data_IF_818129310100
#
_entry.id   IF_818129310100
#
_cell.length_a   1.000
_cell.length_b   1.000
_cell.length_c   1.000
_cell.angle_alpha   90.00
_cell.angle_beta   90.00
_cell.angle_gamma   90.00
#
_symmetry.space_group_name_H-M   'P 1'
#
loop_
_entity.id
_entity.type
_entity.pdbx_description
1 polymer ?
#
# COMPACT_ATOMS: atom_id res chain seq x y z
N UNK A 1 -10.16 -5.59 -14.04
CA UNK A 1 -10.53 -3.93 -14.04
C UNK A 1 -10.13 -2.31 -14.70
N UNK A 2 -8.44 -2.14 -14.23
CA UNK A 2 -8.25 -1.50 -15.53
C UNK A 2 -8.05 -1.46 -16.58
N UNK A 3 -7.79 -2.56 -16.83
CA UNK A 3 -7.61 -2.94 -18.43
C UNK A 3 -9.21 -3.54 -19.18
N UNK A 4 -10.11 -3.68 -18.34
CA UNK A 4 -11.13 -3.66 -18.92
C UNK A 4 -11.85 -2.74 -18.96
N UNK A 5 -11.28 -1.79 -18.13
CA UNK A 5 -12.37 -0.67 -18.62
C UNK A 5 -11.75 0.25 -19.88
N UNK A 6 -10.12 0.21 -20.12
CA UNK A 6 -10.12 0.38 -21.19
C UNK A 6 -9.82 0.12 -22.54
N UNK A 7 -10.13 -1.18 -22.31
CA UNK A 7 -10.86 -1.79 -23.89
C UNK A 7 -12.60 -2.30 -23.89
N UNK A 8 -13.02 -1.54 -22.87
CA UNK A 8 -14.41 -1.76 -22.51
C UNK A 8 -15.32 -3.21 -22.75
N UNK A 9 -14.21 -3.93 -22.19
CA UNK A 9 -14.78 -5.41 -21.96
C UNK A 9 -15.36 -6.14 -20.79
N UNK A 10 -16.88 -6.56 -21.23
CA UNK A 10 -17.76 -6.79 -20.19
C UNK A 10 -17.70 -8.20 -20.01
N UNK A 11 -18.45 -9.10 -19.19
CA UNK A 11 -18.41 -9.98 -18.78
C UNK A 11 -18.63 -11.40 -19.93
N UNK A 12 -19.57 -10.96 -20.98
CA UNK A 12 -20.53 -11.64 -21.87
C UNK A 12 -19.70 -10.74 -23.10
N UNK A 13 -18.71 -9.96 -23.42
CA UNK A 13 -18.86 -9.50 -24.48
C UNK A 13 -17.07 -9.06 -24.55
N UNK A 14 -15.93 -9.46 -25.00
CA UNK A 14 -14.19 -9.24 -25.64
C UNK A 14 -14.27 -8.86 -26.52
N UNK A 15 -14.02 -7.25 -26.29
CA UNK A 15 -13.28 -6.88 -27.45
C UNK A 15 -12.10 -7.19 -27.47
N UNK A 16 -11.29 -7.07 -29.07
CA UNK A 16 -10.11 -6.92 -29.58
C UNK A 16 -8.91 -6.07 -29.16
N UNK A 17 -8.08 -7.00 -28.16
CA UNK A 17 -6.96 -6.12 -27.70
C UNK A 17 -6.15 -6.05 -28.97
N UNK A 18 -5.62 -4.82 -29.55
CA UNK A 18 -5.08 -4.34 -30.19
C UNK A 18 -3.36 -3.96 -29.62
N UNK A 19 -3.32 -3.86 -28.82
CA UNK A 19 -2.10 -3.55 -27.94
C UNK A 19 -2.11 -4.39 -26.26
N UNK A 20 -1.56 -4.82 -25.93
CA UNK A 20 -0.81 -5.69 -24.80
C UNK A 20 -0.81 -4.62 -23.75
N UNK A 21 -1.42 -4.92 -22.65
CA UNK A 21 -1.75 -4.28 -21.22
C UNK A 21 -0.03 -3.72 -20.83
N UNK A 22 0.59 -4.37 -21.00
CA UNK A 22 2.45 -3.98 -20.65
C UNK A 22 2.95 -3.04 -22.07
N UNK A 23 2.24 -2.73 -22.92
CA UNK A 23 2.81 -1.57 -23.68
C UNK A 23 1.95 -0.54 -23.13
N UNK A 24 0.92 -0.72 -22.99
CA UNK A 24 0.25 0.76 -22.69
C UNK A 24 0.59 1.39 -21.71
N UNK A 25 1.55 0.68 -20.48
CA UNK A 25 1.75 1.37 -18.76
C UNK A 25 3.34 1.60 -19.53
N UNK A 26 3.91 1.01 -20.70
CA UNK A 26 5.55 1.84 -20.61
C UNK A 26 4.76 3.82 -20.71
N UNK A 27 5.93 4.48 -20.83
CA UNK A 27 6.05 5.83 -20.61
C UNK A 27 6.25 6.15 -22.16
N UNK A 28 5.21 7.27 -22.38
CA UNK A 28 4.99 8.22 -23.70
C UNK A 28 6.12 8.17 -24.55
N UNK A 29 7.38 8.58 -23.91
CA UNK A 29 8.66 8.87 -24.51
C UNK A 29 9.25 7.60 -25.06
N UNK A 30 8.81 6.19 -24.70
CA UNK A 30 9.10 4.83 -25.27
C UNK A 30 7.92 3.79 -26.01
N UNK A 31 7.06 5.16 -26.22
CA UNK A 31 6.07 4.64 -27.22
C UNK A 31 4.87 3.59 -26.28
N UNK A 32 4.20 3.97 -25.38
CA UNK A 32 3.32 3.92 -24.05
C UNK A 32 2.54 5.15 -24.57
N UNK A 33 1.43 4.26 -23.40
CA UNK A 33 0.31 5.96 -23.28
C UNK A 33 0.74 6.36 -21.55
N UNK A 34 1.85 6.08 -20.79
CA UNK A 34 2.78 6.01 -19.69
C UNK A 34 1.33 6.07 -18.78
N UNK A 35 0.25 4.94 -18.69
CA UNK A 35 -0.64 4.85 -18.14
C UNK A 35 0.10 3.59 -16.58
N UNK A 36 -0.19 4.13 -15.27
CA UNK A 36 0.54 4.08 -14.20
C UNK A 36 0.05 2.55 -14.24
N UNK A 37 0.47 1.55 -13.66
CA UNK A 37 -0.59 0.68 -12.65
C UNK A 37 -1.10 0.35 -11.97
N UNK A 38 -2.61 0.64 -11.75
CA UNK A 38 -3.20 0.91 -10.68
C UNK A 38 -2.60 -0.50 -9.63
N UNK A 39 -2.35 -1.44 -9.42
CA UNK A 39 -1.60 -2.79 -8.71
C UNK A 39 -0.52 -1.93 -8.19
N UNK A 40 0.39 -1.02 -8.69
CA UNK A 40 1.70 -0.58 -8.30
C UNK A 40 0.67 0.81 -7.23
N UNK A 41 0.33 1.46 -7.92
CA UNK A 41 -0.39 2.33 -7.57
C UNK A 41 -0.77 2.27 -6.09
N UNK A 42 -1.92 1.48 -5.90
CA UNK A 42 -2.51 0.80 -4.76
C UNK A 42 -1.87 0.24 -3.77
N UNK A 43 -0.51 -0.75 -4.08
CA UNK A 43 0.44 -1.08 -3.28
C UNK A 43 1.08 0.15 -2.90
N UNK A 44 1.45 1.15 -3.52
CA UNK A 44 2.13 2.42 -2.32
C UNK A 44 1.36 3.15 -1.95
N UNK A 45 0.17 3.48 -2.07
CA UNK A 45 -1.06 3.84 -1.07
C UNK A 45 -0.99 3.01 -0.21
N UNK A 46 -1.46 1.73 0.04
CA UNK A 46 -1.15 0.80 1.11
C UNK A 46 -0.06 1.01 2.01
N UNK A 47 1.17 0.77 1.09
CA UNK A 47 2.48 1.18 2.18
C UNK A 47 2.17 2.57 2.90
N UNK A 48 2.12 3.78 2.21
CA UNK A 48 1.92 4.91 3.29
C UNK A 48 0.76 4.87 4.36
N UNK A 49 -0.46 4.20 3.71
CA UNK A 49 -1.39 3.89 5.11
C UNK A 49 -0.77 2.81 6.49
N UNK A 50 0.35 1.55 6.13
CA UNK A 50 0.24 1.49 6.77
C UNK A 50 1.64 2.23 7.46
N UNK A 51 2.51 2.97 6.62
CA UNK A 51 3.26 3.78 7.63
C UNK A 51 3.05 4.93 8.71
N UNK A 52 1.87 5.30 8.30
CA UNK A 52 0.77 6.09 9.06
C UNK A 52 0.39 5.29 10.16
N UNK A 53 -0.03 4.50 10.53
CA UNK A 53 -0.53 3.12 11.54
C UNK A 53 0.79 3.13 12.15
N UNK A 54 1.85 2.48 11.48
CA UNK A 54 3.21 2.80 12.10
C UNK A 54 3.52 4.04 13.25
N UNK A 55 3.70 5.04 12.84
CA UNK A 55 4.11 6.88 13.05
C UNK A 55 3.08 6.98 14.20
N UNK A 56 2.41 6.34 15.17
CA UNK A 56 1.76 6.60 15.95
C UNK A 56 0.70 8.30 15.19
N UNK A 57 0.02 8.06 14.14
CA UNK A 57 -0.67 9.37 14.03
C UNK A 57 -1.91 9.34 14.58
N UNK A 58 -1.75 10.57 15.31
CA UNK A 58 -3.07 11.01 15.98
C UNK A 58 -4.27 11.16 15.36
N UNK A 59 -4.46 10.73 14.05
CA UNK A 59 -5.87 10.45 12.87
C UNK A 59 -6.41 9.28 13.75
N UNK A 60 -8.12 10.06 13.57
CA UNK A 60 -8.96 9.08 13.99
C UNK A 60 -9.00 7.82 13.22
N UNK A 61 -9.38 7.69 12.13
CA UNK A 61 -8.91 6.34 11.74
C UNK A 61 -7.88 5.28 11.96
N UNK A 62 -6.68 5.83 12.70
CA UNK A 62 -5.58 5.26 13.05
C UNK A 62 -6.37 4.89 14.50
N UNK A 63 -6.49 5.54 15.21
CA UNK A 63 -7.10 4.87 16.67
C UNK A 63 -8.54 3.92 16.20
N UNK A 64 -9.16 4.08 15.53
CA UNK A 64 -10.20 3.15 15.40
C UNK A 64 -9.74 1.70 14.90
N UNK A 65 -8.81 2.05 13.96
CA UNK A 65 -7.83 0.83 13.91
C UNK A 65 -7.25 -0.35 14.63
N UNK A 66 -6.56 0.52 15.54
CA UNK A 66 -6.14 0.14 16.93
C UNK A 66 -6.78 -0.53 17.67
N UNK A 67 -7.38 0.18 17.88
CA UNK A 67 -8.93 -0.31 18.96
C UNK A 67 -10.02 -1.50 18.96
N UNK A 68 -9.52 -1.52 16.95
CA UNK A 68 -10.63 -2.48 16.89
C UNK A 68 -9.35 -4.02 16.66
N UNK A 69 -8.31 -3.95 16.21
CA UNK A 69 -7.51 -5.17 15.66
C UNK A 69 -6.50 -4.85 17.33
N UNK A 70 -6.31 -4.43 18.61
CA UNK A 70 -5.70 -4.59 19.52
C UNK A 70 -4.30 -4.73 19.27
N UNK A 71 -3.66 -3.59 17.97
CA UNK A 71 -2.55 -3.14 17.72
C UNK A 71 -1.67 -2.85 18.52
N UNK A 72 -0.76 -2.70 19.07
CA UNK A 72 0.67 -1.47 19.06
C UNK A 72 1.47 -1.21 18.06
N UNK A 73 1.91 0.06 18.58
CA UNK A 73 2.65 0.80 17.33
C UNK A 73 4.28 0.10 17.00
N UNK A 74 4.37 -1.03 17.43
CA UNK A 74 5.81 -1.88 17.33
C UNK A 74 5.10 -3.06 16.46
N UNK A 75 3.90 -3.62 16.33
CA UNK A 75 3.62 -4.85 15.97
C UNK A 75 1.96 -4.92 15.28
N UNK A 76 1.59 -4.99 14.29
CA UNK A 76 0.73 -5.10 13.35
C UNK A 76 0.69 -6.60 13.42
N UNK A 77 1.00 -7.64 13.59
CA UNK A 77 1.13 -9.19 13.29
C UNK A 77 0.20 -9.41 14.42
N UNK A 78 -0.39 -9.53 15.63
CA UNK A 78 -1.13 -9.86 16.41
C UNK A 78 -2.31 -9.38 16.28
N UNK A 79 -3.13 -10.10 15.39
CA UNK A 79 -4.64 -10.00 15.48
C UNK A 79 -5.28 -11.55 15.90
N UNK A 80 -5.90 -11.58 16.91
CA UNK A 80 -6.38 -12.59 17.32
C UNK A 80 -8.04 -13.28 17.28
N UNK A 81 -8.27 -12.18 15.59
CA UNK A 81 -10.00 -12.23 15.61
C UNK A 81 -9.97 -12.77 13.94
N UNK A 82 -11.30 -14.09 14.04
CA UNK A 82 -11.44 -14.55 12.82
C UNK A 82 -12.10 -13.73 11.46
N UNK A 83 -12.79 -12.39 12.06
CA UNK A 83 -13.36 -11.16 11.14
C UNK A 83 -12.27 -10.58 10.67
N UNK A 84 -11.58 -10.44 10.30
CA UNK A 84 -10.66 -9.22 9.40
C UNK A 84 -10.75 -8.67 8.15
N UNK A 85 -10.89 -7.69 8.33
CA UNK A 85 -11.38 -6.61 7.03
C UNK A 85 -10.26 -6.73 5.43
N UNK A 86 -11.12 -6.75 4.47
CA UNK A 86 -9.77 -7.19 3.56
C UNK A 86 -8.75 -5.96 3.27
N UNK A 87 -8.89 -4.96 3.78
CA UNK A 87 -7.87 -3.76 3.99
C UNK A 87 -6.63 -3.86 5.11
N UNK A 88 -7.29 -4.59 6.54
CA UNK A 88 -6.67 -5.16 7.73
C UNK A 88 -5.64 -6.35 6.74
N UNK A 89 -6.31 -7.23 6.54
CA UNK A 89 -5.33 -8.16 5.49
C UNK A 89 -4.51 -8.03 4.47
N UNK A 90 -5.17 -6.84 3.55
CA UNK A 90 -3.69 -6.07 2.95
C UNK A 90 -2.75 -5.34 3.49
N UNK A 91 -3.32 -4.62 4.92
CA UNK A 91 -1.34 -3.76 5.64
C UNK A 91 -1.02 -4.71 6.10
N UNK A 92 -1.63 -6.06 6.77
CA UNK A 92 -0.10 -6.92 7.34
C UNK A 92 0.46 -7.53 6.07
N UNK A 93 -0.22 -8.25 5.33
CA UNK A 93 0.60 -8.83 4.32
C UNK A 93 1.43 -7.76 3.44
N UNK A 94 1.76 -6.54 4.20
CA UNK A 94 2.63 -6.01 3.44
C UNK A 94 3.65 -5.07 4.50
N UNK A 95 3.04 -6.05 5.77
CA UNK A 95 4.41 -5.04 6.89
C UNK A 95 5.23 -6.21 7.10
N UNK A 96 5.78 -7.18 5.95
CA UNK A 96 7.97 -7.31 6.14
C UNK A 96 8.03 -6.73 4.62
N UNK A 97 7.38 -6.08 3.82
CA UNK A 97 7.85 -4.86 3.00
C UNK A 97 8.03 -3.54 2.96
N UNK A 98 7.65 -3.40 4.55
CA UNK A 98 8.17 -2.03 5.14
C UNK A 98 9.12 -2.00 6.14
N UNK A 99 9.17 -3.30 6.57
CA UNK A 99 10.31 -3.81 7.39
C UNK A 99 11.41 -3.74 6.31
N UNK A 100 12.11 -4.40 5.48
CA UNK A 100 13.24 -4.38 4.47
C UNK A 100 13.63 -3.24 4.19
N UNK A 101 12.65 -2.05 3.63
CA UNK A 101 12.71 -0.69 3.35
C UNK A 101 12.36 0.67 4.06
N UNK A 102 12.91 0.31 5.64
CA UNK A 102 12.63 0.92 6.85
C UNK A 102 14.01 0.63 7.32
N UNK A 103 14.69 1.75 7.29
CA UNK A 103 16.04 1.78 8.37
C UNK A 103 15.98 2.61 9.11
N UNK A 104 16.00 2.01 10.46
CA UNK A 104 15.98 2.62 11.69
C UNK A 104 17.46 3.50 11.89
N UNK A 105 16.79 4.97 11.83
CA UNK A 105 18.67 5.79 12.25
C UNK A 105 18.42 6.30 13.89
N UNK A 106 19.34 5.49 14.37
CA UNK A 106 19.48 6.00 15.79
C UNK A 106 19.77 7.11 15.97
N UNK A 107 19.22 8.19 15.78
CA UNK A 107 19.95 9.41 16.49
C UNK A 107 20.63 9.56 17.39
N UNK A 108 21.85 8.99 17.53
CA UNK A 108 22.50 9.56 19.22
C UNK A 108 22.78 11.01 19.25
N UNK A 109 21.95 11.28 20.10
CA UNK A 109 21.81 12.88 20.46
C UNK A 109 20.72 12.55 21.61
N UNK A 110 21.67 13.38 23.12
CA UNK A 110 20.69 12.93 24.18
C UNK A 110 19.43 13.99 24.35
N UNK A 111 18.59 13.81 24.28
CA UNK A 111 16.67 13.92 23.86
C UNK A 111 16.47 13.80 22.95
N UNK A 112 15.81 12.32 23.04
CA UNK A 112 14.08 12.21 22.67
C UNK A 112 14.11 12.72 21.79
N UNK A 113 13.73 11.98 20.38
CA UNK A 113 12.57 11.83 19.95
C UNK A 113 13.47 11.24 18.15
N UNK A 114 12.51 9.71 18.45
CA UNK A 114 12.64 8.93 17.23
C UNK A 114 12.07 9.32 16.01
N UNK A 115 12.71 9.99 15.36
CA UNK A 115 12.59 10.40 13.97
C UNK A 115 12.89 9.45 12.67
N UNK A 116 11.60 8.85 12.05
CA UNK A 116 12.52 7.64 11.55
C UNK A 116 12.60 8.57 9.99
N UNK A 117 13.47 8.14 9.36
CA UNK A 117 14.27 9.15 8.12
C UNK A 117 13.25 8.51 7.10
N UNK A 118 12.83 9.15 6.10
CA UNK A 118 11.82 8.69 4.90
C UNK A 118 13.31 8.60 3.61
N UNK A 119 13.25 7.86 3.00
CA UNK A 119 14.11 6.88 1.75
C UNK A 119 13.17 7.58 0.65
#
# INVERSE_FOLDING_TARGET
MQRQFIWGDTKHNRRFHAIGWDRITVPKDSGGLGIRKLEAMNKACLLKLNWKLRENSDELWCKVLRAKYECDNSNISSTRRVSTSSLWKALINLQPMIEKFTVWSAGMGEGSMLGVKRG
#
